data_IF_982142911361
#
_entry.id   IF_982142911361
#
_cell.length_a   1.000
_cell.length_b   1.000
_cell.length_c   1.000
_cell.angle_alpha   90.00
_cell.angle_beta   90.00
_cell.angle_gamma   90.00
#
_symmetry.space_group_name_H-M   'P 1'
#
loop_
_entity.id
_entity.type
_entity.pdbx_description
1 polymer ?
#
# COMPACT_ATOMS: atom_id res chain seq x y z
N UNK A 1 51.19 8.73 -22.97
CA UNK A 1 49.81 7.71 -22.43
C UNK A 1 49.36 7.83 -21.11
N UNK A 2 48.24 8.76 -21.37
CA UNK A 2 47.24 8.63 -20.06
C UNK A 2 46.48 7.59 -19.36
N UNK A 3 47.16 6.79 -18.59
CA UNK A 3 46.32 5.81 -18.18
C UNK A 3 45.53 6.29 -16.59
N UNK A 4 44.48 6.68 -17.51
CA UNK A 4 43.26 6.43 -16.23
C UNK A 4 42.53 4.96 -15.44
N UNK A 5 43.54 4.93 -14.39
CA UNK A 5 43.79 4.22 -13.45
C UNK A 5 42.74 4.44 -12.95
N UNK A 6 41.57 3.96 -13.35
CA UNK A 6 40.32 3.80 -12.24
C UNK A 6 39.87 3.18 -11.29
N UNK A 7 40.83 3.20 -10.19
CA UNK A 7 40.76 2.35 -9.08
C UNK A 7 39.20 2.48 -8.74
N UNK A 8 38.55 1.34 -8.81
CA UNK A 8 37.13 0.58 -8.55
C UNK A 8 36.69 0.48 -7.21
N UNK A 9 35.72 1.43 -6.63
CA UNK A 9 35.80 1.07 -5.30
C UNK A 9 34.39 -0.47 -4.62
N UNK A 10 33.82 -0.34 -3.47
CA UNK A 10 33.09 -1.05 -3.45
C UNK A 10 32.01 -0.23 -2.77
N UNK A 11 30.51 -0.62 -3.50
CA UNK A 11 29.53 0.10 -2.81
C UNK A 11 28.58 -0.60 -1.82
N UNK A 12 28.72 -0.44 -0.59
CA UNK A 12 27.81 -1.13 0.05
C UNK A 12 26.52 -0.54 0.61
N UNK A 13 25.39 -1.38 -0.15
CA UNK A 13 23.78 -1.35 -0.01
C UNK A 13 23.38 -1.50 1.48
N UNK A 14 22.80 -0.61 2.39
CA UNK A 14 22.15 -1.52 3.58
C UNK A 14 20.59 -1.08 3.43
N UNK A 15 20.13 -1.60 3.94
CA UNK A 15 18.21 -1.76 3.79
C UNK A 15 17.48 -2.53 4.85
N UNK A 16 16.38 -2.76 4.79
CA UNK A 16 15.56 -3.67 5.83
C UNK A 16 14.31 -4.46 4.70
N UNK A 17 14.01 -5.50 4.51
CA UNK A 17 13.16 -6.24 3.80
C UNK A 17 11.68 -5.99 4.79
N UNK A 18 10.77 -4.64 4.03
CA UNK A 18 9.84 -4.28 4.86
C UNK A 18 8.58 -4.78 4.37
N UNK A 19 7.64 -5.38 4.67
CA UNK A 19 5.59 -5.92 4.12
C UNK A 19 6.04 -4.58 3.31
N UNK A 20 5.15 -5.16 2.01
CA UNK A 20 4.78 -4.37 0.81
C UNK A 20 3.36 -3.53 1.70
N UNK A 21 2.59 -2.37 0.86
CA UNK A 21 1.92 -1.87 1.03
C UNK A 21 0.84 -3.11 0.64
N UNK A 22 -0.64 -2.83 1.54
CA UNK A 22 -2.32 -2.98 1.09
C UNK A 22 -2.28 -2.88 -0.55
N UNK A 23 -2.69 -4.61 -1.08
CA UNK A 23 -3.22 -4.23 -2.67
C UNK A 23 -4.60 -3.39 -2.56
N UNK A 24 -5.31 -3.20 -3.45
CA UNK A 24 -6.67 -2.78 -3.14
C UNK A 24 -7.03 -2.81 -4.85
N UNK A 25 -7.97 -3.66 -5.03
CA UNK A 25 -8.93 -3.73 -6.59
C UNK A 25 -10.27 -3.63 -5.92
N UNK A 26 -10.93 -3.30 -7.15
CA UNK A 26 -12.36 -3.61 -7.21
C UNK A 26 -12.88 -4.98 -8.11
N UNK A 27 -13.79 -5.51 -7.02
CA UNK A 27 -14.36 -7.04 -7.69
C UNK A 27 -15.76 -6.33 -7.80
N UNK A 28 -15.95 -5.99 -8.67
CA UNK A 28 -17.58 -6.15 -8.97
C UNK A 28 -18.11 -5.05 -7.97
N UNK A 29 -19.00 -4.59 -7.05
CA UNK A 29 -19.31 -3.42 -6.30
C UNK A 29 -18.52 -3.39 -4.91
N UNK A 30 -17.70 -4.38 -4.64
CA UNK A 30 -16.73 -4.13 -3.31
C UNK A 30 -15.21 -4.07 -4.12
N UNK A 31 -14.77 -3.74 -2.81
CA UNK A 31 -13.47 -3.43 -3.28
C UNK A 31 -12.47 -4.37 -1.78
N UNK A 32 -11.29 -5.56 -3.06
CA UNK A 32 -10.96 -6.32 -1.93
C UNK A 32 -9.74 -5.42 -1.99
N UNK A 33 -9.43 -5.61 -0.25
CA UNK A 33 -8.02 -4.90 0.21
C UNK A 33 -7.62 -6.48 1.23
N UNK A 34 -6.48 -6.72 -0.01
CA UNK A 34 -5.18 -7.52 0.55
C UNK A 34 -4.08 -6.90 1.15
N UNK A 35 -3.94 -7.12 2.57
CA UNK A 35 -2.46 -6.62 3.49
C UNK A 35 -1.55 -8.50 3.57
N UNK A 36 -0.21 -7.71 3.65
CA UNK A 36 0.52 -8.88 4.48
C UNK A 36 0.80 -8.08 5.67
N UNK A 37 0.87 -9.28 6.50
CA UNK A 37 1.11 -9.44 7.82
C UNK A 37 1.75 -10.39 8.87
N UNK A 38 3.00 -10.61 9.31
CA UNK A 38 4.03 -11.36 9.49
C UNK A 38 4.04 -12.49 8.33
N UNK A 39 4.33 -11.68 6.91
CA UNK A 39 3.92 -12.89 5.99
C UNK A 39 3.18 -13.54 5.24
N UNK A 40 2.17 -13.60 6.23
CA UNK A 40 0.37 -14.03 5.56
C UNK A 40 -0.06 -13.11 4.73
N UNK A 41 -0.58 -12.98 3.44
CA UNK A 41 -2.01 -11.91 3.06
C UNK A 41 -3.10 -12.47 3.63
N UNK A 42 -3.39 -11.39 3.92
CA UNK A 42 -5.20 -11.09 4.51
C UNK A 42 -5.66 -10.70 3.71
N UNK A 43 -7.06 -11.23 2.78
CA UNK A 43 -7.89 -10.34 2.18
C UNK A 43 -9.16 -10.09 2.55
N UNK A 44 -9.91 -8.90 2.45
CA UNK A 44 -11.27 -8.73 2.61
C UNK A 44 -11.58 -7.59 2.01
N UNK A 45 -13.16 -7.81 1.66
CA UNK A 45 -13.82 -7.02 1.30
C UNK A 45 -14.55 -6.34 1.92
N UNK A 46 -14.99 -5.19 0.96
CA UNK A 46 -15.44 -3.89 2.36
C UNK A 46 -16.50 -3.11 0.99
N UNK A 47 -17.64 -2.91 1.65
CA UNK A 47 -18.27 -1.56 0.85
C UNK A 47 -17.60 -0.46 1.13
N UNK A 48 -18.31 0.41 -0.23
CA UNK A 48 -17.34 1.94 0.06
C UNK A 48 -17.29 2.44 1.56
N UNK A 49 -18.54 2.27 2.19
CA UNK A 49 -19.03 2.86 3.89
C UNK A 49 -18.21 1.96 4.65
N UNK A 50 -17.98 1.13 4.46
CA UNK A 50 -17.03 0.07 5.89
C UNK A 50 -15.58 -0.01 5.50
N UNK A 51 -15.01 0.96 4.58
CA UNK A 51 -14.01 0.85 3.82
C UNK A 51 -12.88 1.98 5.57
N UNK A 52 -13.58 2.53 5.87
CA UNK A 52 -13.25 3.62 7.08
C UNK A 52 -13.10 2.81 8.65
N UNK A 53 -13.72 1.65 8.17
CA UNK A 53 -12.94 0.43 9.21
C UNK A 53 -11.60 -0.51 9.09
N UNK A 54 -11.72 -0.34 8.08
CA UNK A 54 -10.25 -1.03 7.66
C UNK A 54 -9.33 -1.22 8.72
N UNK A 55 -9.19 0.09 9.11
CA UNK A 55 -7.72 0.07 10.29
C UNK A 55 -8.36 -0.77 11.63
N UNK A 56 -9.32 -1.42 11.50
CA UNK A 56 -10.16 -1.95 12.90
C UNK A 56 -9.46 -3.52 12.43
N UNK A 57 -9.07 -3.61 11.25
CA UNK A 57 -8.67 -5.27 10.98
C UNK A 57 -7.35 -5.56 10.61
N UNK A 58 -7.04 -4.41 10.36
CA UNK A 58 -5.28 -4.38 9.45
C UNK A 58 -4.60 -3.51 10.85
N UNK A 59 -3.78 -3.94 11.20
CA UNK A 59 -2.64 -3.65 12.27
C UNK A 59 -2.00 -2.36 11.72
N UNK A 60 -1.58 -2.69 10.33
CA UNK A 60 -0.60 -1.57 9.72
C UNK A 60 -1.19 -0.84 9.03
N UNK A 61 -2.14 -0.17 9.28
CA UNK A 61 -3.08 0.73 8.51
C UNK A 61 -3.28 1.53 9.56
N UNK A 62 -3.47 2.96 9.70
CA UNK A 62 -3.33 3.88 10.31
C UNK A 62 -4.93 4.67 10.40
N UNK A 63 -4.87 5.17 8.83
CA UNK A 63 -6.54 5.70 8.78
C UNK A 63 -6.32 5.09 7.67
N UNK A 64 -8.05 5.27 6.88
CA UNK A 64 -8.20 5.16 5.25
C UNK A 64 -9.50 6.39 5.24
N UNK A 65 -8.79 7.39 3.97
CA UNK A 65 -9.91 8.10 3.90
C UNK A 65 -10.47 8.28 2.70
N UNK A 66 -11.71 7.84 2.29
CA UNK A 66 -12.65 8.27 0.48
C UNK A 66 -13.09 8.99 0.91
N UNK A 67 -12.18 9.72 -0.87
CA UNK A 67 -12.95 11.36 -1.00
C UNK A 67 -13.48 10.95 -2.39
N UNK A 68 -14.65 11.45 -2.36
CA UNK A 68 -15.30 11.21 -3.69
C UNK A 68 -15.02 12.70 -4.89
N UNK A 69 -15.01 12.41 -6.15
CA UNK A 69 -14.45 13.60 -6.78
C UNK A 69 -16.12 14.19 -7.14
N UNK A 70 -16.70 13.25 -7.47
CA UNK A 70 -18.56 13.84 -8.45
C UNK A 70 -19.75 13.39 -7.09
N UNK A 71 -20.90 13.87 -7.60
CA UNK A 71 -22.00 14.04 -6.71
C UNK A 71 -22.24 12.71 -6.46
N UNK A 72 -22.41 12.40 -7.83
CA UNK A 72 -22.89 10.74 -8.37
C UNK A 72 -22.28 9.53 -7.32
N UNK A 73 -21.46 10.04 -6.96
CA UNK A 73 -20.24 9.17 -6.22
C UNK A 73 -20.12 7.92 -6.46
N UNK A 74 -19.33 8.24 -8.35
CA UNK A 74 -18.91 6.82 -8.99
C UNK A 74 -17.40 7.17 -8.95
N UNK A 75 -16.73 7.88 -9.04
CA UNK A 75 -15.18 8.34 -8.83
C UNK A 75 -14.82 8.86 -7.34
N UNK A 76 -13.42 8.50 -7.08
CA UNK A 76 -13.39 8.04 -5.88
C UNK A 76 -11.84 8.36 -5.82
N UNK A 77 -11.07 8.79 -4.74
CA UNK A 77 -9.69 8.91 -4.15
C UNK A 77 -9.92 8.24 -3.38
N UNK A 78 -8.83 7.35 -3.28
CA UNK A 78 -9.16 6.61 -1.44
C UNK A 78 -7.28 6.64 -0.86
N UNK A 79 -7.18 7.12 -0.11
CA UNK A 79 -5.88 7.47 0.90
C UNK A 79 -5.96 6.64 2.07
N UNK A 80 -4.43 5.84 2.13
CA UNK A 80 -4.61 4.51 2.96
C UNK A 80 -2.98 5.11 3.33
N UNK A 81 -3.20 5.48 4.88
CA UNK A 81 -2.30 5.80 5.70
C UNK A 81 -1.45 4.73 6.70
N UNK A 82 -0.20 4.00 6.43
CA UNK A 82 0.70 3.48 6.98
C UNK A 82 1.35 3.39 8.27
N UNK A 83 1.24 2.75 9.65
CA UNK A 83 2.19 2.70 10.53
C UNK A 83 3.61 2.62 10.57
#
# INVERSE_FOLDING_TARGET
MAGTSGQGGVIHFVGQIVEPPCEVSRVQQRLAMSCNHEGHTQTRYYSPQELLNAPQHFKQIAAVDLHYLNEQKTLAVMSIDYR
#
